data_IF_312073226301
#
_entry.id   IF_312073226301
#
_cell.length_a   1.000
_cell.length_b   1.000
_cell.length_c   1.000
_cell.angle_alpha   90.00
_cell.angle_beta   90.00
_cell.angle_gamma   90.00
#
_symmetry.space_group_name_H-M   'P 1'
#
loop_
_entity.id
_entity.type
_entity.pdbx_description
1 polymer ?
#
# COMPACT_ATOMS: atom_id res chain seq x y z
N UNK A 1 21.21 -2.36 -28.68
CA UNK A 1 20.09 -2.43 -28.32
C UNK A 1 19.63 -1.21 -27.94
N UNK A 2 19.13 -0.18 -28.10
CA UNK A 2 18.00 0.52 -27.47
C UNK A 2 16.82 0.54 -27.49
N UNK A 3 16.42 0.22 -26.24
CA UNK A 3 14.63 0.16 -25.63
C UNK A 3 14.25 1.10 -26.43
N UNK A 4 12.86 1.03 -26.77
CA UNK A 4 12.01 2.16 -27.35
C UNK A 4 11.56 2.96 -26.09
N UNK A 5 11.67 4.25 -26.33
CA UNK A 5 11.22 5.42 -25.57
C UNK A 5 9.93 4.72 -24.53
N UNK A 6 8.78 4.63 -25.33
CA UNK A 6 7.33 4.14 -24.72
C UNK A 6 7.73 3.14 -23.73
N UNK A 7 8.13 1.98 -23.95
CA UNK A 7 8.58 1.24 -23.09
C UNK A 7 9.43 1.36 -21.64
N UNK A 8 10.53 2.49 -21.66
CA UNK A 8 11.13 3.02 -20.75
C UNK A 8 10.65 4.16 -19.83
N UNK A 9 9.74 4.90 -20.51
CA UNK A 9 8.39 5.14 -19.65
C UNK A 9 7.47 4.72 -19.12
N UNK A 10 6.71 3.45 -19.67
CA UNK A 10 5.73 2.73 -19.01
C UNK A 10 6.93 1.83 -17.60
N UNK A 11 8.38 1.44 -17.68
CA UNK A 11 9.47 0.95 -17.13
C UNK A 11 9.22 1.87 -15.99
N UNK A 12 9.61 3.33 -16.11
CA UNK A 12 9.41 4.31 -15.01
C UNK A 12 8.51 4.42 -13.94
N UNK A 13 6.98 4.59 -14.67
CA UNK A 13 5.57 4.73 -14.14
C UNK A 13 5.44 3.92 -13.43
N UNK A 14 5.81 2.24 -13.34
CA UNK A 14 5.64 1.00 -12.90
C UNK A 14 6.70 1.03 -11.86
N UNK A 15 8.00 1.65 -11.83
CA UNK A 15 8.61 1.76 -10.50
C UNK A 15 8.24 2.80 -9.48
N UNK A 16 7.64 3.72 -10.31
CA UNK A 16 7.10 5.12 -8.95
C UNK A 16 6.25 4.36 -8.05
N UNK A 17 5.35 4.23 -9.42
CA UNK A 17 3.83 3.77 -8.99
C UNK A 17 4.09 2.84 -7.83
N UNK A 18 4.62 1.16 -8.10
CA UNK A 18 5.35 0.08 -6.86
C UNK A 18 5.68 0.64 -5.60
N UNK A 19 6.60 1.58 -5.73
CA UNK A 19 7.17 2.44 -4.46
C UNK A 19 5.99 3.09 -3.43
N UNK A 20 5.03 3.81 -4.37
CA UNK A 20 3.74 4.54 -3.79
C UNK A 20 2.49 3.16 -3.36
N UNK A 21 2.50 2.15 -3.95
CA UNK A 21 1.55 1.15 -3.77
C UNK A 21 1.09 0.99 -2.27
N UNK A 22 2.06 1.38 -1.23
CA UNK A 22 1.26 0.83 -0.17
C UNK A 22 0.51 2.19 0.57
N UNK A 23 0.88 3.42 -0.24
CA UNK A 23 0.30 4.53 0.52
C UNK A 23 -1.59 4.79 0.09
N UNK A 24 -2.33 5.20 0.97
CA UNK A 24 -4.19 4.84 1.30
C UNK A 24 -3.87 5.69 -0.35
N UNK A 25 -3.70 6.71 0.00
CA UNK A 25 -3.59 8.28 -1.01
C UNK A 25 -2.67 8.67 -1.66
N UNK A 26 -2.35 8.73 -2.56
CA UNK A 26 -0.84 9.33 -3.36
C UNK A 26 -0.96 10.61 -3.79
N UNK A 27 -0.50 11.34 -3.04
CA UNK A 27 -0.12 13.23 -2.74
C UNK A 27 0.50 13.76 -4.06
N UNK A 28 0.33 14.85 -4.41
CA UNK A 28 1.66 14.91 -5.32
C UNK A 28 2.69 15.21 -4.97
N UNK A 29 2.59 15.79 -3.55
CA UNK A 29 3.93 15.96 -2.29
C UNK A 29 4.92 14.44 -2.13
N UNK A 30 3.59 13.37 -1.86
CA UNK A 30 4.34 12.31 -1.51
C UNK A 30 5.03 11.69 -3.09
N UNK A 31 4.35 11.82 -4.65
CA UNK A 31 4.72 11.30 -5.14
C UNK A 31 6.31 11.82 -5.96
N UNK A 32 6.49 13.49 -5.46
CA UNK A 32 7.67 14.45 -5.49
C UNK A 32 8.64 13.91 -4.56
N UNK A 33 8.58 13.50 -3.27
CA UNK A 33 9.53 12.91 -2.57
C UNK A 33 9.58 11.56 -2.56
N UNK A 34 8.65 10.94 -3.32
CA UNK A 34 9.71 9.58 -3.19
C UNK A 34 10.32 9.48 -4.87
N UNK A 35 9.92 10.29 -5.69
CA UNK A 35 11.01 10.49 -6.99
C UNK A 35 11.99 11.15 -6.84
N UNK A 36 12.37 12.18 -5.55
CA UNK A 36 13.40 12.98 -5.68
C UNK A 36 14.42 11.85 -4.12
N UNK A 37 14.20 10.85 -3.53
CA UNK A 37 14.80 10.79 -2.50
C UNK A 37 14.88 9.14 -3.04
N UNK A 38 14.09 8.41 -3.64
CA UNK A 38 14.11 6.64 -4.34
C UNK A 38 14.45 6.96 -5.53
N UNK A 39 14.55 8.04 -6.13
CA UNK A 39 14.34 7.44 -7.77
C UNK A 39 14.86 9.14 -8.53
N UNK A 40 15.78 9.62 -7.80
CA UNK A 40 16.93 11.21 -8.28
C UNK A 40 16.76 11.33 -10.00
N UNK A 41 16.87 9.88 -11.15
CA UNK A 41 17.31 9.92 -11.96
C UNK A 41 15.79 9.95 -13.33
N UNK A 42 15.21 9.51 -12.33
CA UNK A 42 13.53 9.66 -13.08
C UNK A 42 13.29 11.27 -13.16
N UNK A 43 12.63 11.78 -14.31
CA UNK A 43 12.22 13.21 -14.75
C UNK A 43 10.77 13.32 -13.89
N UNK A 44 10.76 14.58 -13.99
CA UNK A 44 9.59 15.26 -13.82
C UNK A 44 8.16 14.77 -14.12
N UNK A 45 8.92 14.56 -15.36
CA UNK A 45 7.32 13.94 -16.44
C UNK A 45 6.82 12.56 -16.21
N UNK A 46 7.74 12.13 -15.42
CA UNK A 46 7.25 10.00 -15.11
C UNK A 46 6.15 11.11 -13.67
N UNK A 47 6.09 11.85 -12.97
CA UNK A 47 5.15 12.02 -11.98
C UNK A 47 3.29 12.49 -12.62
N UNK A 48 3.89 13.16 -13.87
CA UNK A 48 2.65 13.12 -14.75
C UNK A 48 1.72 11.87 -15.28
N UNK A 49 2.86 11.17 -15.94
CA UNK A 49 2.46 10.32 -16.82
C UNK A 49 1.96 8.92 -15.52
N UNK A 50 2.29 8.73 -14.41
CA UNK A 50 1.60 7.72 -13.22
C UNK A 50 0.14 8.81 -13.38
N UNK A 51 0.26 10.33 -12.65
CA UNK A 51 -0.77 10.61 -12.48
C UNK A 51 -1.81 10.30 -13.33
N UNK A 52 -1.92 10.30 -15.01
CA UNK A 52 -2.71 10.37 -15.98
C UNK A 52 -2.50 8.88 -16.18
N UNK A 53 -1.73 7.69 -15.89
CA UNK A 53 -1.87 6.07 -15.76
C UNK A 53 -2.97 5.52 -16.05
N UNK A 54 -2.87 4.49 -16.63
CA UNK A 54 -4.33 3.51 -16.27
C UNK A 54 -3.85 2.42 -15.03
N UNK A 55 -3.55 3.28 -14.09
CA UNK A 55 -3.04 2.23 -13.03
C UNK A 55 -4.02 3.13 -11.99
N UNK A 56 -4.29 4.18 -12.28
CA UNK A 56 -5.40 5.31 -11.69
C UNK A 56 -6.47 4.97 -11.54
N UNK A 57 -7.22 4.68 -10.42
CA UNK A 57 -9.14 4.50 -10.29
C UNK A 57 -9.87 5.92 -10.17
N UNK A 58 -8.89 6.87 -9.68
CA UNK A 58 -9.50 8.25 -9.36
C UNK A 58 -8.44 8.89 -9.04
N UNK A 59 -8.76 10.24 -8.91
CA UNK A 59 -7.53 11.51 -8.87
C UNK A 59 -8.26 12.76 -8.95
N UNK A 60 -7.64 13.66 -8.12
CA UNK A 60 -8.15 15.12 -7.95
C UNK A 60 -7.24 15.91 -7.38
N UNK A 61 -7.71 17.08 -6.68
CA UNK A 61 -6.71 18.12 -7.02
C UNK A 61 -5.74 17.24 -5.23
N UNK A 62 -6.58 16.56 -4.86
CA UNK A 62 -5.45 16.64 -3.00
C UNK A 62 -5.42 14.77 -3.45
N UNK A 63 -5.16 14.65 -4.60
CA UNK A 63 -4.19 13.42 -4.56
C UNK A 63 -4.71 12.05 -5.55
N UNK A 64 -3.86 10.96 -5.79
CA UNK A 64 -4.85 9.88 -6.51
C UNK A 64 -4.73 8.63 -5.60
N UNK A 65 -5.85 7.70 -6.38
CA UNK A 65 -5.79 6.33 -5.49
C UNK A 65 -5.94 5.36 -6.51
N UNK A 66 -5.01 4.28 -6.87
CA UNK A 66 -4.78 3.18 -7.29
C UNK A 66 -6.06 2.33 -7.36
N UNK A 67 -5.98 2.04 -9.09
CA UNK A 67 -7.02 0.55 -9.15
C UNK A 67 -6.83 -0.33 -8.19
N UNK A 68 -8.01 -1.24 -7.80
CA UNK A 68 -7.42 -2.09 -6.38
C UNK A 68 -6.54 -3.55 -7.22
N UNK A 69 -6.89 -3.59 -8.16
CA UNK A 69 -5.98 -5.27 -8.67
C UNK A 69 -4.83 -4.34 -9.43
N UNK A 70 -4.45 -3.09 -10.05
CA UNK A 70 -2.91 -2.89 -10.02
C UNK A 70 -2.44 -2.64 -8.54
N UNK A 71 -3.21 -1.77 -7.23
CA UNK A 71 -2.77 -2.05 -6.27
C UNK A 71 -1.62 -2.91 -5.66
N UNK A 72 -2.27 -4.09 -5.76
CA UNK A 72 -2.14 -5.38 -5.37
C UNK A 72 -1.29 -5.90 -6.28
N UNK A 73 -0.97 -5.64 -7.28
CA UNK A 73 0.45 -6.18 -8.32
C UNK A 73 1.20 -5.74 -7.86
N UNK A 74 1.23 -4.46 -7.33
CA UNK A 74 2.07 -3.00 -7.47
C UNK A 74 2.85 -3.41 -6.01
N UNK A 75 2.29 -3.80 -5.12
CA UNK A 75 2.04 -4.41 -3.49
C UNK A 75 3.51 -5.72 -3.97
N UNK A 76 2.58 -6.69 -4.49
CA UNK A 76 3.32 -7.88 -5.13
C UNK A 76 4.54 -7.81 -5.31
N UNK A 77 5.12 -6.83 -6.33
CA UNK A 77 6.33 -6.38 -7.20
C UNK A 77 7.15 -5.52 -5.76
N UNK A 78 6.64 -4.59 -5.12
CA UNK A 78 7.66 -4.06 -4.08
C UNK A 78 7.72 -5.20 -2.73
N UNK A 79 7.09 -6.25 -2.81
CA UNK A 79 7.44 -6.77 -1.45
C UNK A 79 8.55 -7.74 -2.28
N UNK A 80 8.79 -7.97 -3.73
CA UNK A 80 10.10 -8.64 -4.07
C UNK A 80 11.27 -7.40 -4.53
N UNK A 81 10.93 -6.65 -4.29
CA UNK A 81 12.04 -5.40 -3.89
C UNK A 81 12.32 -5.31 -2.69
N UNK A 82 11.89 -5.63 -1.21
CA UNK A 82 12.36 -5.69 -0.11
C UNK A 82 12.96 -6.77 0.00
N UNK A 83 12.67 -8.16 -0.30
CA UNK A 83 13.22 -9.16 -0.30
C UNK A 83 14.32 -9.35 -1.09
N UNK A 84 14.96 -9.02 -2.36
CA UNK A 84 15.91 -8.60 -2.73
C UNK A 84 16.61 -8.00 -2.43
N UNK A 85 16.24 -6.49 -1.84
CA UNK A 85 17.39 -6.04 -1.09
C UNK A 85 17.56 -5.87 0.51
N UNK A 86 18.17 -6.93 0.86
CA UNK A 86 17.95 -7.22 2.66
C UNK A 86 19.24 -6.50 3.11
N UNK A 87 19.67 -5.53 2.48
CA UNK A 87 20.73 -4.58 3.11
C UNK A 87 20.04 -3.26 4.26
N UNK A 88 20.34 -3.64 4.90
CA UNK A 88 19.82 -2.22 5.96
C UNK A 88 19.35 -1.24 5.23
N UNK A 89 20.73 -0.75 4.59
CA UNK A 89 20.63 0.96 4.14
C UNK A 89 20.14 0.91 2.52
N UNK A 90 19.53 -0.09 1.88
CA UNK A 90 18.78 -0.43 0.67
C UNK A 90 17.59 0.51 0.95
N UNK A 91 17.57 1.60 -0.20
CA UNK A 91 16.90 2.70 -0.38
C UNK A 91 15.51 2.23 -0.57
N UNK A 92 15.09 1.10 -0.61
CA UNK A 92 13.55 0.93 -0.17
C UNK A 92 12.89 0.91 1.00
N UNK A 93 14.12 0.69 2.63
CA UNK A 93 14.13 1.09 3.86
C UNK A 93 13.70 2.30 3.96
N UNK A 94 14.21 3.26 3.03
CA UNK A 94 13.89 4.98 3.35
C UNK A 94 12.27 5.16 2.87
N UNK A 95 11.79 4.02 1.81
CA UNK A 95 10.68 4.45 1.65
C UNK A 95 9.56 4.86 2.63
N UNK A 96 9.60 3.82 3.43
CA UNK A 96 8.87 3.90 4.51
C UNK A 96 8.60 5.21 5.46
N UNK A 97 9.91 5.30 5.80
CA UNK A 97 10.04 6.87 6.48
C UNK A 97 9.85 8.39 5.84
N UNK A 98 9.87 7.89 4.35
CA UNK A 98 9.19 9.29 3.53
C UNK A 98 7.69 8.93 3.46
N UNK A 99 7.21 7.89 3.34
CA UNK A 99 5.56 7.58 3.53
C UNK A 99 5.21 8.14 4.87
N UNK A 100 5.90 8.07 6.06
CA UNK A 100 5.62 8.46 7.25
C UNK A 100 5.58 9.75 7.31
N UNK A 101 6.37 10.35 7.39
CA UNK A 101 7.07 11.99 6.91
C UNK A 101 5.81 12.83 6.20
N UNK A 102 5.47 12.15 4.89
CA UNK A 102 4.39 12.98 4.88
C UNK A 102 3.04 12.95 5.04
N UNK A 103 3.01 11.82 5.46
CA UNK A 103 1.72 11.57 5.86
C UNK A 103 1.50 11.67 7.47
N UNK A 104 2.29 12.04 8.62
CA UNK A 104 1.80 12.51 9.51
C UNK A 104 1.32 13.19 10.14
N UNK A 105 -0.15 13.75 9.65
CA UNK A 105 -1.11 14.10 9.77
C UNK A 105 -2.09 13.65 9.31
N UNK A 106 -1.95 12.42 8.62
CA UNK A 106 -3.34 11.52 8.73
C UNK A 106 -4.13 11.22 9.49
N UNK A 107 -5.55 10.86 9.09
CA UNK A 107 -5.73 9.85 10.93
C UNK A 107 -5.26 8.47 11.06
N UNK A 108 -5.77 8.56 12.18
CA UNK A 108 -4.93 7.02 12.91
C UNK A 108 -5.59 6.21 11.93
N UNK A 109 -6.91 6.32 11.57
CA UNK A 109 -7.07 5.32 11.07
C UNK A 109 -6.28 4.13 9.48
N UNK A 110 -6.10 5.94 8.65
CA UNK A 110 -5.25 6.01 7.72
C UNK A 110 -3.91 5.11 7.92
N UNK A 111 -3.61 5.85 8.34
CA UNK A 111 -2.13 5.60 9.18
C UNK A 111 -1.93 4.10 9.67
N UNK A 112 -2.60 3.50 10.79
CA UNK A 112 -2.91 1.97 10.55
C UNK A 112 -2.98 1.27 9.10
N UNK A 113 -3.97 1.61 8.08
CA UNK A 113 -3.95 0.88 6.78
C UNK A 113 -2.60 0.88 5.93
N UNK A 114 -1.91 1.80 6.56
CA UNK A 114 -0.33 1.99 5.56
C UNK A 114 0.60 1.57 6.60
N UNK A 115 0.81 1.06 7.47
CA UNK A 115 1.38 0.72 8.37
C UNK A 115 1.06 -1.06 8.55
N UNK A 116 0.02 -1.15 8.09
CA UNK A 116 -0.32 -2.88 8.17
C UNK A 116 -0.26 -3.19 6.80
N UNK A 117 -0.51 -2.63 6.07
CA UNK A 117 -0.03 -2.99 4.36
C UNK A 117 1.70 -3.04 4.35
N UNK A 118 2.64 -1.90 4.63
CA UNK A 118 3.94 -2.21 4.80
C UNK A 118 4.25 -2.96 5.36
N UNK A 119 3.67 -3.74 6.96
CA UNK A 119 4.16 -5.12 7.59
C UNK A 119 4.06 -6.23 6.67
N UNK A 120 3.08 -6.35 5.55
CA UNK A 120 2.23 -7.32 4.78
C UNK A 120 3.79 -7.36 3.50
N UNK A 121 3.74 -6.30 3.19
CA UNK A 121 4.78 -6.09 1.98
C UNK A 121 6.51 -6.45 2.29
N UNK A 122 6.71 -5.92 3.68
CA UNK A 122 8.06 -6.66 4.31
C UNK A 122 8.24 -7.83 4.64
N UNK A 123 6.91 -8.70 4.60
CA UNK A 123 7.10 -10.02 4.85
C UNK A 123 7.14 -10.32 6.88
N UNK A 124 6.57 -9.12 7.41
CA UNK A 124 6.27 -8.81 8.86
C UNK A 124 5.25 -9.51 9.06
N UNK A 125 4.24 -10.32 8.89
CA UNK A 125 3.35 -10.95 8.89
C UNK A 125 2.68 -11.04 10.40
N UNK A 126 3.56 -11.75 11.21
CA UNK A 126 3.47 -11.86 12.23
C UNK A 126 3.57 -10.84 13.57
N UNK A 127 3.44 -9.61 12.73
CA UNK A 127 3.35 -8.19 13.46
C UNK A 127 2.17 -7.40 13.22
N UNK A 128 1.51 -8.36 12.40
CA UNK A 128 0.09 -7.30 11.93
C UNK A 128 -1.13 -7.87 12.92
N UNK A 129 -1.26 -8.87 13.64
CA UNK A 129 -2.17 -9.01 14.82
C UNK A 129 -1.99 -7.92 15.71
N UNK A 130 -0.37 -7.71 16.10
CA UNK A 130 -0.27 -6.77 17.26
C UNK A 130 -0.52 -5.78 16.65
N UNK A 131 -0.30 -4.93 15.61
CA UNK A 131 -0.89 -3.41 15.11
C UNK A 131 -1.99 -3.28 14.69
N UNK A 132 -2.72 -4.34 14.50
CA UNK A 132 -4.41 -4.49 14.94
C UNK A 132 -4.83 -4.34 16.00
N UNK A 133 -4.26 -4.87 16.80
CA UNK A 133 -5.18 -5.54 18.18
C UNK A 133 -5.73 -4.52 19.25
N UNK A 134 -4.76 -3.33 18.98
CA UNK A 134 -5.79 -1.90 19.48
C UNK A 134 -7.01 -1.74 19.10
N UNK A 135 -6.85 -1.68 17.45
CA UNK A 135 -8.41 -1.45 17.34
C UNK A 135 -9.61 -2.29 17.16
N UNK A 136 -9.00 -3.34 17.65
CA UNK A 136 -9.91 -4.62 17.48
C UNK A 136 -10.60 -4.40 18.79
N UNK A 137 -9.48 -4.08 20.05
CA UNK A 137 -10.06 -3.84 21.18
C UNK A 137 -11.22 -3.04 21.44
N UNK A 138 -10.94 -1.89 20.71
CA UNK A 138 -11.68 -1.18 20.50
C UNK A 138 -13.09 -1.01 20.45
N UNK A 139 -13.09 -1.69 19.51
CA UNK A 139 -14.29 -2.43 18.62
C UNK A 139 -15.37 -3.23 19.13
N UNK A 140 -14.52 -4.11 19.96
CA UNK A 140 -15.41 -5.17 21.28
C UNK A 140 -15.47 -4.67 22.54
N UNK A 141 -15.42 -3.56 22.83
CA UNK A 141 -15.45 -2.57 24.05
C UNK A 141 -16.74 -1.99 23.63
N UNK A 142 -16.52 -1.01 22.79
CA UNK A 142 -17.46 0.23 22.79
C UNK A 142 -18.33 0.04 21.56
N UNK A 143 -19.29 -1.24 22.05
CA UNK A 143 -20.29 -1.64 20.83
C UNK A 143 -20.99 -0.76 20.13
N UNK A 144 -20.97 -0.55 18.73
CA UNK A 144 -21.88 0.19 17.83
C UNK A 144 -21.47 1.93 17.74
N UNK A 145 -20.81 2.88 18.31
CA UNK A 145 -20.26 4.41 17.81
C UNK A 145 -18.73 4.80 17.68
N UNK A 146 -18.13 4.08 18.34
CA UNK A 146 -16.42 3.87 17.53
C UNK A 146 -16.31 3.40 15.87
N UNK A 147 -17.44 2.37 15.53
CA UNK A 147 -17.39 2.21 14.24
C UNK A 147 -17.56 3.15 12.80
N UNK A 148 -18.71 4.10 13.82
CA UNK A 148 -18.79 5.10 12.46
C UNK A 148 -17.94 6.63 12.36
N UNK A 149 -17.01 6.10 13.10
CA UNK A 149 -15.89 7.35 13.21
C UNK A 149 -14.55 6.74 12.37
N UNK A 150 -14.53 5.38 12.28
CA UNK A 150 -13.56 4.32 11.43
C UNK A 150 -13.75 4.22 10.13
N UNK A 151 -15.15 3.73 9.83
CA UNK A 151 -15.54 3.34 8.30
C UNK A 151 -16.56 4.63 7.77
N UNK A 152 -15.85 5.43 6.87
CA UNK A 152 -16.29 5.73 5.37
C UNK A 152 -17.01 4.76 5.15
N UNK A 153 -18.33 4.78 5.11
CA UNK A 153 -19.00 3.70 4.01
C UNK A 153 -18.46 3.33 3.07
N UNK A 154 -17.88 2.10 2.96
CA UNK A 154 -17.97 0.93 2.06
C UNK A 154 -16.65 0.02 2.29
N UNK A 155 -16.54 -1.23 2.65
CA UNK A 155 -15.63 -2.34 2.82
C UNK A 155 -14.15 -1.72 2.51
N UNK A 156 -13.79 -1.26 3.24
CA UNK A 156 -12.20 -0.69 3.12
C UNK A 156 -11.28 -1.35 2.66
N UNK A 157 -9.90 -1.72 2.03
CA UNK A 157 -9.38 -2.04 1.39
C UNK A 157 -8.31 -2.90 2.30
N UNK A 158 -8.28 -2.66 3.84
CA UNK A 158 -7.46 -3.19 4.96
C UNK A 158 -7.90 -4.68 5.33
N UNK A 159 -9.40 -5.17 4.82
CA UNK A 159 -9.82 -6.44 5.19
C UNK A 159 -9.65 -7.28 3.67
N UNK A 160 -9.40 -6.46 2.72
CA UNK A 160 -9.41 -7.71 1.40
C UNK A 160 -7.72 -7.82 1.69
N UNK A 161 -7.09 -6.34 1.51
CA UNK A 161 -5.79 -6.92 1.20
C UNK A 161 -4.66 -7.88 2.61
N UNK A 162 -5.33 -7.83 3.61
CA UNK A 162 -4.87 -8.84 4.90
C UNK A 162 -5.21 -10.19 4.41
N UNK A 163 -6.48 -10.67 3.80
CA UNK A 163 -7.16 -11.87 4.07
C UNK A 163 -6.26 -12.47 2.18
N UNK A 164 -6.29 -11.33 0.80
CA UNK A 164 -5.57 -11.83 0.03
C UNK A 164 -3.67 -11.80 0.36
N UNK A 165 -3.56 -11.46 1.24
CA UNK A 165 -1.18 -11.19 1.49
C UNK A 165 -1.39 -12.45 2.66
N UNK A 166 -2.67 -13.25 3.29
CA UNK A 166 -2.47 -14.31 4.25
C UNK A 166 -3.24 -15.60 3.27
N UNK A 167 -3.63 -15.65 2.01
CA UNK A 167 -4.36 -16.68 1.20
C UNK A 167 -5.37 -17.19 1.75
N UNK A 168 -6.13 -16.47 2.88
CA UNK A 168 -6.90 -16.82 3.09
C UNK A 168 -8.70 -16.43 2.12
N UNK A 169 -9.60 -17.46 1.64
CA UNK A 169 -9.90 -17.32 0.52
C UNK A 169 -11.06 -17.60 1.96
N UNK A 170 -12.04 -16.14 1.82
CA UNK A 170 -13.53 -16.18 2.62
C UNK A 170 -14.47 -16.52 1.17
N UNK A 171 -14.43 -17.62 1.37
CA UNK A 171 -15.99 -18.20 1.81
C UNK A 171 -17.19 -17.20 1.94
N UNK A 172 -17.96 -16.58 1.31
CA UNK A 172 -18.80 -15.96 1.64
C UNK A 172 -20.04 -16.53 2.73
N UNK A 173 -19.70 -17.86 3.35
CA UNK A 173 -20.40 -18.14 4.68
C UNK A 173 -19.80 -18.46 5.33
N UNK A 174 -19.66 -17.95 7.35
CA UNK A 174 -18.75 -18.40 8.43
C UNK A 174 -18.82 -19.34 8.93
N UNK A 175 -17.85 -20.45 7.88
CA UNK A 175 -17.40 -21.33 8.56
C UNK A 175 -16.03 -21.62 8.44
N UNK A 176 -15.04 -21.96 9.36
CA UNK A 176 -13.80 -22.28 9.29
C UNK A 176 -13.83 -23.74 9.30
N UNK A 177 -13.46 -23.99 8.37
CA UNK A 177 -13.41 -25.69 7.87
C UNK A 177 -11.43 -25.85 8.38
N UNK A 178 -11.23 -26.51 9.54
CA UNK A 178 -10.30 -26.92 9.97
C UNK A 178 -9.49 -27.80 8.97
N UNK A 179 -8.29 -27.85 8.60
CA UNK A 179 -7.38 -28.99 7.58
C UNK A 179 -7.02 -29.44 8.76
N UNK A 180 -7.85 -30.77 9.15
CA UNK A 180 -6.65 -31.56 9.54
C UNK A 180 -5.76 -32.83 8.26
N UNK A 181 -5.06 -32.78 8.19
CA UNK A 181 -3.59 -33.23 7.62
C UNK A 181 -4.17 -34.73 8.31
N UNK A 182 -4.25 -35.50 6.69
CA UNK A 182 -4.26 -36.95 7.44
C UNK A 182 -3.16 -37.12 6.22
#
# INVERSE_FOLDING_TARGET
>A
MTVPRDRQAVDAVEKLATALSVAVRVEPELIRAVRLELFPRLGVETESDLWFSGLVRSQGPTGLVFDTAQRHRLQRRLARWVRQRQHPDAPVHALWRIIQHVHADLSPALLLEEHVTWLAVAGRSGEIDDALAPVLKSITQQNRDGLRQWLPLGGGPILEAVHFLRGVRLTGRGEVVGEKAA
#
